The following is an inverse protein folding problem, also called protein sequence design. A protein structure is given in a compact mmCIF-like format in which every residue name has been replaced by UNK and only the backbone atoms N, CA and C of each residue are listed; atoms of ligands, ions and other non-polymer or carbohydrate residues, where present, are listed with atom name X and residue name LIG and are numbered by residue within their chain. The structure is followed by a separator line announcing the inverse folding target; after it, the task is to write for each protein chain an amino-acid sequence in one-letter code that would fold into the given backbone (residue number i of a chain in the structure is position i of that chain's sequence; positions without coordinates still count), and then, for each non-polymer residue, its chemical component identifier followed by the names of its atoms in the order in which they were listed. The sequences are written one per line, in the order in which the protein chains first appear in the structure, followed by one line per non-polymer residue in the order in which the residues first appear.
data_IF_325648404945
#
_entry.id   IF_325648404945
#
_cell.length_a   1.000
_cell.length_b   1.000
_cell.length_c   1.000
_cell.angle_alpha   90.00
_cell.angle_beta   90.00
_cell.angle_gamma   90.00
#
_symmetry.space_group_name_H-M   'P 1'
#
loop_
_entity.id
_entity.type
_entity.pdbx_description
1 polymer ?
#
# COMPACT_ATOMS: atom_id res chain seq x y z
N UNK A 1 76.50 -7.30 5.43
CA UNK A 1 76.13 -7.42 3.78
C UNK A 1 75.73 -8.79 2.57
N UNK A 2 76.39 -9.62 2.93
CA UNK A 2 76.08 -11.05 2.79
C UNK A 2 75.15 -11.67 3.30
N UNK A 3 74.86 -11.23 4.60
CA UNK A 3 73.51 -12.25 4.93
C UNK A 3 72.63 -11.26 4.93
N UNK A 4 72.32 -9.64 4.88
CA UNK A 4 71.49 -8.78 4.74
C UNK A 4 70.63 -9.03 3.18
N UNK A 5 71.40 -10.03 2.55
CA UNK A 5 70.90 -10.02 0.91
C UNK A 5 70.04 -11.51 0.97
N UNK A 6 71.01 -12.61 2.08
CA UNK A 6 70.52 -13.86 2.12
C UNK A 6 69.13 -13.44 2.51
N UNK A 7 68.90 -13.26 3.69
CA UNK A 7 67.75 -12.71 4.35
C UNK A 7 66.55 -12.21 3.58
N UNK A 8 66.98 -11.10 2.45
CA UNK A 8 66.19 -10.38 1.72
C UNK A 8 65.70 -11.32 0.64
N UNK A 9 66.34 -12.10 -0.16
CA UNK A 9 66.01 -13.41 -0.53
C UNK A 9 65.40 -14.59 -0.04
N UNK A 10 65.42 -14.70 0.68
CA UNK A 10 64.48 -15.92 1.58
C UNK A 10 62.91 -15.07 2.13
N UNK A 11 63.15 -13.91 2.54
CA UNK A 11 62.07 -13.00 2.24
C UNK A 11 60.97 -12.98 0.85
N UNK A 12 61.55 -12.51 -0.02
CA UNK A 12 61.32 -12.44 -1.21
C UNK A 12 60.46 -13.97 -2.02
N UNK A 13 61.62 -14.68 -1.74
CA UNK A 13 60.63 -16.19 -1.89
C UNK A 13 59.74 -16.47 -1.04
N UNK A 14 59.67 -16.60 0.07
CA UNK A 14 58.62 -16.66 1.22
C UNK A 14 57.17 -15.77 0.74
N UNK A 15 57.49 -14.56 0.73
CA UNK A 15 56.19 -13.73 -0.27
C UNK A 15 55.65 -14.29 -1.58
N UNK A 16 56.58 -14.88 -2.45
CA UNK A 16 56.13 -15.11 -3.48
C UNK A 16 55.14 -16.60 -3.09
N UNK A 17 55.73 -17.28 -2.85
CA UNK A 17 55.24 -18.40 -2.42
C UNK A 17 53.46 -18.20 -1.72
N UNK A 18 53.97 -17.43 -0.60
CA UNK A 18 52.54 -16.97 -0.38
C UNK A 18 51.60 -16.31 -1.03
N UNK A 19 52.11 -15.30 -2.04
CA UNK A 19 51.28 -14.79 -3.17
C UNK A 19 50.37 -16.06 -4.39
N UNK A 20 51.78 -16.73 -4.72
CA UNK A 20 51.21 -18.17 -5.54
C UNK A 20 50.02 -18.68 -4.44
N UNK A 21 50.15 -18.87 -3.42
CA UNK A 21 49.34 -19.56 -3.09
C UNK A 21 47.60 -18.94 -2.19
N UNK A 22 48.01 -17.56 -2.38
CA UNK A 22 46.63 -16.71 -2.06
C UNK A 22 46.20 -16.56 -3.22
N UNK A 23 46.88 -16.68 -4.73
CA UNK A 23 46.43 -16.12 -6.04
C UNK A 23 45.74 -17.61 -6.19
N UNK A 24 46.39 -18.97 -5.79
CA UNK A 24 45.48 -19.96 -6.13
C UNK A 24 44.19 -20.44 -5.45
N UNK A 25 44.49 -20.23 -3.91
CA UNK A 25 43.22 -19.98 -3.23
C UNK A 25 41.82 -18.80 -3.53
N UNK A 26 42.19 -17.66 -4.16
CA UNK A 26 41.03 -17.03 -4.94
C UNK A 26 40.76 -17.73 -5.88
N UNK A 27 41.17 -18.21 -6.77
CA UNK A 27 41.04 -19.14 -7.88
C UNK A 27 39.79 -20.30 -7.62
N UNK A 28 40.18 -21.26 -6.70
CA UNK A 28 38.97 -22.06 -5.39
C UNK A 28 37.97 -21.07 -5.59
N UNK A 29 38.04 -20.15 -4.96
CA UNK A 29 36.97 -19.45 -4.21
C UNK A 29 36.03 -18.92 -5.60
N UNK A 30 36.66 -17.96 -5.93
CA UNK A 30 35.78 -17.23 -7.78
C UNK A 30 34.98 -18.95 -8.24
N UNK A 31 35.54 -20.23 -8.42
CA UNK A 31 35.34 -20.98 -9.16
C UNK A 31 33.98 -21.91 -8.61
N UNK A 32 33.66 -21.18 -6.53
CA UNK A 32 33.15 -21.90 -5.80
C UNK A 32 31.84 -21.11 -6.25
N UNK A 33 31.56 -19.80 -6.40
CA UNK A 33 31.39 -19.38 -6.31
C UNK A 33 30.45 -19.12 -7.57
N UNK A 34 31.38 -19.19 -9.24
CA UNK A 34 30.26 -19.45 -9.68
C UNK A 34 29.26 -20.83 -10.15
N UNK A 35 30.00 -21.92 -9.53
CA UNK A 35 28.93 -23.12 -9.37
C UNK A 35 27.73 -23.22 -8.31
N UNK A 36 28.11 -22.39 -7.52
CA UNK A 36 26.78 -22.23 -6.07
C UNK A 36 26.26 -21.16 -7.40
N UNK A 37 26.23 -19.70 -7.80
CA UNK A 37 25.60 -18.95 -8.27
C UNK A 37 24.96 -19.89 -9.27
N UNK A 38 24.97 -20.89 -10.10
CA UNK A 38 24.47 -21.56 -11.36
C UNK A 38 23.56 -22.49 -10.25
N UNK A 39 23.77 -23.09 -9.15
CA UNK A 39 23.11 -24.32 -8.64
C UNK A 39 21.82 -23.28 -8.40
N UNK A 40 22.17 -22.50 -7.67
CA UNK A 40 20.98 -21.21 -6.84
C UNK A 40 20.30 -20.86 -8.23
N UNK A 41 20.54 -20.24 -9.51
CA UNK A 41 19.60 -20.21 -10.40
C UNK A 41 19.17 -21.17 -11.34
N UNK A 42 19.49 -22.32 -10.97
CA UNK A 42 18.31 -23.79 -11.49
C UNK A 42 17.73 -23.68 -10.60
N UNK A 43 18.16 -23.78 -9.20
CA UNK A 43 16.83 -24.20 -7.75
C UNK A 43 16.03 -22.51 -8.14
N UNK A 44 16.13 -21.62 -8.56
CA UNK A 44 14.87 -21.00 -8.24
C UNK A 44 14.07 -20.87 -9.58
N UNK A 45 14.70 -21.19 -11.09
CA UNK A 45 13.79 -21.34 -12.19
C UNK A 45 13.00 -22.79 -11.58
N UNK A 46 13.34 -23.56 -10.95
CA UNK A 46 12.73 -25.08 -10.73
C UNK A 46 11.87 -24.71 -9.76
N UNK A 47 11.81 -23.94 -8.85
CA UNK A 47 11.22 -23.51 -7.72
C UNK A 47 9.75 -22.79 -8.52
N UNK A 48 10.26 -21.71 -9.60
CA UNK A 48 9.05 -21.23 -9.96
C UNK A 48 8.34 -21.45 -11.05
N UNK A 49 8.62 -23.02 -11.44
CA UNK A 49 7.80 -23.70 -12.48
C UNK A 49 7.45 -24.72 -11.75
N UNK A 50 8.14 -25.31 -10.43
CA UNK A 50 7.10 -26.07 -9.47
C UNK A 50 6.19 -25.42 -9.18
N UNK A 51 6.22 -24.14 -8.67
CA UNK A 51 5.54 -23.62 -7.96
C UNK A 51 4.20 -22.80 -8.66
N UNK A 52 3.93 -22.72 -10.27
CA UNK A 52 3.57 -22.49 -11.17
C UNK A 52 2.63 -23.72 -11.38
N UNK A 53 2.71 -24.45 -11.91
CA UNK A 53 2.05 -26.02 -11.88
C UNK A 53 1.49 -26.53 -10.81
N UNK A 54 1.86 -26.29 -10.10
CA UNK A 54 1.29 -27.02 -8.49
C UNK A 54 0.02 -25.73 -8.15
N UNK A 55 0.42 -24.56 -7.91
CA UNK A 55 -0.67 -23.32 -7.60
C UNK A 55 -1.26 -23.34 -8.67
N UNK A 56 -1.47 -23.40 -9.96
CA UNK A 56 -2.24 -23.18 -11.17
C UNK A 56 -3.09 -24.28 -10.80
N UNK A 57 -2.85 -25.22 -10.22
CA UNK A 57 -3.60 -26.88 -10.37
C UNK A 57 -4.54 -26.70 -8.96
N UNK A 58 -3.87 -26.05 -7.78
CA UNK A 58 -4.81 -25.74 -6.47
C UNK A 58 -5.71 -24.38 -6.75
N UNK A 59 -5.37 -23.57 -7.40
CA UNK A 59 -6.15 -22.25 -7.84
C UNK A 59 -7.08 -22.60 -8.58
N UNK A 60 -7.16 -23.96 -9.75
CA UNK A 60 -8.35 -24.09 -10.40
C UNK A 60 -9.39 -25.01 -9.02
N UNK A 61 -8.68 -25.65 -8.88
CA UNK A 61 -9.41 -26.38 -7.55
C UNK A 61 -10.00 -25.55 -6.68
N UNK A 62 -9.66 -24.80 -5.80
CA UNK A 62 -9.77 -23.77 -4.87
C UNK A 62 -11.31 -22.85 -5.65
N UNK A 63 -11.61 -23.03 -7.02
CA UNK A 63 -13.12 -22.77 -7.36
C UNK A 63 -14.04 -23.50 -6.87
N UNK A 64 -13.70 -24.57 -6.27
CA UNK A 64 -15.12 -25.22 -5.55
C UNK A 64 -14.74 -25.02 -4.32
N UNK A 65 -16.36 -24.56 -3.21
CA UNK A 65 -16.22 -23.98 -2.25
C UNK A 65 -15.60 -25.00 -1.33
N UNK A 66 -15.93 -26.08 -1.29
CA UNK A 66 -15.81 -27.89 -0.33
C UNK A 66 -13.96 -27.88 -0.47
N UNK A 67 -13.44 -27.18 -1.80
CA UNK A 67 -11.81 -27.59 -1.57
C UNK A 67 -11.34 -26.17 -0.99
N UNK A 68 -12.14 -25.45 -0.61
CA UNK A 68 -11.80 -23.68 -0.16
C UNK A 68 -12.10 -24.26 1.40
N UNK A 69 -13.36 -25.03 1.91
CA UNK A 69 -13.45 -25.88 3.01
C UNK A 69 -12.29 -26.58 3.88
N UNK A 70 -11.89 -27.71 3.02
CA UNK A 70 -10.64 -28.37 3.12
C UNK A 70 -9.67 -28.12 2.90
N UNK A 71 -8.80 -26.85 2.55
CA UNK A 71 -7.79 -25.76 2.99
C UNK A 71 -7.81 -25.04 3.94
N UNK A 72 -8.74 -24.77 4.15
CA UNK A 72 -9.31 -24.30 5.80
C UNK A 72 -9.44 -24.96 7.17
N UNK A 73 -9.57 -26.00 6.46
CA UNK A 73 -9.92 -27.43 7.74
C UNK A 73 -8.23 -27.64 8.08
N UNK A 74 -7.17 -27.33 7.13
CA UNK A 74 -6.14 -28.05 7.15
C UNK A 74 -4.99 -27.21 8.26
N UNK A 75 -4.01 -28.00 8.78
CA UNK A 75 -2.89 -27.19 9.94
C UNK A 75 -1.85 -26.41 8.78
N UNK A 76 -1.79 -26.66 7.50
CA UNK A 76 -0.56 -25.88 6.81
C UNK A 76 -1.19 -24.90 5.72
N UNK A 77 -2.51 -24.00 6.32
CA UNK A 77 -2.95 -22.80 6.01
C UNK A 77 -1.62 -21.61 6.10
N UNK A 78 -1.67 -21.50 7.27
CA UNK A 78 -0.60 -20.20 8.15
C UNK A 78 0.60 -20.13 7.44
N UNK A 79 1.25 -21.82 7.17
CA UNK A 79 2.17 -22.01 6.13
C UNK A 79 2.07 -21.29 4.97
N UNK A 80 0.75 -21.55 4.21
CA UNK A 80 0.77 -21.23 2.97
C UNK A 80 0.46 -19.65 2.97
N UNK A 81 -0.19 -19.15 4.03
CA UNK A 81 0.07 -17.59 3.75
C UNK A 81 1.65 -17.09 4.16
N UNK A 82 1.96 -17.47 4.84
CA UNK A 82 3.26 -16.78 4.80
C UNK A 82 4.15 -17.05 3.31
N UNK A 83 4.21 -17.99 3.34
CA UNK A 83 4.42 -18.43 1.66
C UNK A 83 4.52 -17.36 0.66
N UNK A 84 2.84 -17.19 0.46
CA UNK A 84 1.81 -16.27 -0.62
C UNK A 84 3.06 -14.78 0.29
N UNK A 85 2.66 -14.54 1.38
CA UNK A 85 3.48 -13.27 1.57
C UNK A 85 5.25 -12.62 1.15
N UNK A 86 5.84 -13.97 1.96
CA UNK A 86 7.14 -13.54 1.48
C UNK A 86 7.63 -13.55 -0.22
N UNK A 87 6.85 -14.41 -0.86
CA UNK A 87 6.63 -14.73 -2.47
C UNK A 87 5.78 -13.36 -3.21
N UNK A 88 5.45 -12.65 -2.51
CA UNK A 88 4.75 -11.45 -3.32
C UNK A 88 5.82 -10.31 -2.91
N UNK A 89 6.24 -9.95 -1.86
CA UNK A 89 7.39 -9.36 -1.50
C UNK A 89 8.78 -9.40 -2.36
N UNK A 90 9.00 -10.51 -2.47
CA UNK A 90 9.81 -11.03 -3.01
C UNK A 90 9.97 -10.52 -4.62
N UNK A 91 9.14 -10.91 -5.07
CA UNK A 91 8.50 -10.47 -6.58
C UNK A 91 8.49 -9.60 -6.84
N UNK A 92 7.90 -8.29 -5.74
CA UNK A 92 7.75 -6.86 -5.96
C UNK A 92 8.89 -6.17 -6.15
N UNK A 93 10.26 -6.70 -5.06
CA UNK A 93 10.96 -6.06 -4.72
C UNK A 93 11.85 -6.30 -6.26
N UNK A 94 12.31 -7.36 -6.95
CA UNK A 94 12.84 -8.21 -7.89
C UNK A 94 12.31 -7.79 -9.27
N UNK A 95 11.47 -7.09 -9.38
CA UNK A 95 10.51 -6.65 -10.93
C UNK A 95 10.24 -5.05 -10.62
N UNK A 96 10.09 -4.86 -9.68
CA UNK A 96 9.61 -3.16 -8.96
C UNK A 96 8.99 -2.74 -10.58
N UNK A 97 9.31 -1.68 -11.51
CA UNK A 97 9.45 -1.18 -12.23
C UNK A 97 9.06 -1.91 -13.66
N UNK A 98 8.96 -3.17 -13.90
CA UNK A 98 8.65 -4.08 -15.34
C UNK A 98 8.48 -5.88 -14.86
N UNK A 99 7.24 -6.06 -14.72
CA UNK A 99 7.23 -7.75 -14.41
C UNK A 99 7.30 -8.42 -15.78
N UNK A 100 8.02 -9.57 -15.05
CA UNK A 100 7.88 -10.69 -16.41
C UNK A 100 6.39 -11.15 -17.26
N UNK A 101 6.34 -11.41 -18.18
CA UNK A 101 5.28 -11.70 -18.96
C UNK A 101 4.39 -12.51 -17.90
N UNK A 102 2.78 -12.07 -18.60
CA UNK A 102 2.04 -13.16 -17.89
C UNK A 102 2.42 -14.76 -17.74
N UNK A 103 2.95 -15.36 -18.68
CA UNK A 103 3.15 -16.61 -19.42
C UNK A 103 4.33 -17.48 -18.16
N UNK A 104 5.28 -16.34 -18.04
CA UNK A 104 6.48 -16.62 -17.33
C UNK A 104 6.28 -17.28 -15.86
N UNK A 105 6.63 -18.10 -15.58
CA UNK A 105 6.94 -19.12 -14.42
C UNK A 105 6.82 -18.52 -13.04
N UNK A 106 6.86 -17.55 -12.76
CA UNK A 106 6.92 -16.36 -11.91
C UNK A 106 6.41 -15.86 -11.53
N UNK A 107 5.64 -15.17 -13.00
CA UNK A 107 4.49 -14.52 -13.00
C UNK A 107 3.60 -15.52 -12.60
N UNK A 108 3.28 -16.66 -13.41
CA UNK A 108 1.95 -17.76 -12.98
C UNK A 108 2.48 -18.53 -11.49
N UNK A 109 3.14 -18.31 -10.66
CA UNK A 109 3.44 -19.02 -9.57
C UNK A 109 2.79 -17.68 -8.84
N UNK A 110 2.83 -16.53 -8.71
CA UNK A 110 2.48 -15.48 -7.98
C UNK A 110 1.13 -15.07 -8.04
N UNK A 111 0.68 -15.38 -9.37
CA UNK A 111 -0.63 -14.92 -9.71
C UNK A 111 -1.58 -16.23 -9.11
N UNK A 112 -1.38 -17.47 -9.40
CA UNK A 112 -1.68 -18.54 -8.86
C UNK A 112 -1.82 -18.39 -7.21
N UNK A 113 -0.99 -18.00 -6.99
CA UNK A 113 -0.92 -17.67 -5.29
C UNK A 113 -1.94 -17.04 -4.57
N UNK A 114 -2.21 -15.31 -5.27
CA UNK A 114 -2.73 -14.49 -4.87
C UNK A 114 -4.20 -15.15 -5.95
N UNK A 115 -4.15 -15.85 -6.37
CA UNK A 115 -5.65 -16.75 -6.93
C UNK A 115 -6.00 -17.48 -6.10
N UNK A 116 -5.69 -18.19 -5.19
CA UNK A 116 -6.01 -19.22 -4.26
C UNK A 116 -6.84 -18.46 -3.56
N UNK A 117 -5.88 -16.98 -2.40
CA UNK A 117 -6.47 -15.96 -1.78
C UNK A 117 -7.64 -15.67 -2.09
N UNK A 118 -7.67 -14.84 -3.60
CA UNK A 118 -8.84 -14.50 -3.78
C UNK A 118 -10.32 -15.34 -4.22
N UNK A 119 -9.98 -16.70 -4.29
CA UNK A 119 -10.86 -17.36 -4.09
C UNK A 119 -11.28 -18.30 -2.80
N UNK A 120 -10.66 -17.70 -1.76
CA UNK A 120 -10.50 -18.17 -0.08
C UNK A 120 -11.43 -17.11 0.20
N UNK A 121 -11.05 -15.65 -0.22
CA UNK A 121 -11.65 -14.54 -0.26
C UNK A 121 -13.26 -15.03 -0.32
N UNK A 122 -13.25 -15.29 -1.29
CA UNK A 122 -14.97 -15.49 -2.02
C UNK A 122 -15.74 -15.90 -1.18
N UNK A 123 -15.77 -16.84 -0.11
CA UNK A 123 -15.98 -17.97 0.70
C UNK A 123 -16.41 -16.77 2.12
N UNK A 124 -17.75 -17.06 2.77
CA UNK A 124 -17.50 -16.47 3.78
C UNK A 124 -16.67 -17.42 4.94
N UNK A 125 -16.43 -18.12 5.29
CA UNK A 125 -15.28 -18.88 6.12
C UNK A 125 -14.01 -18.45 5.80
N UNK A 126 -13.95 -18.04 4.27
CA UNK A 126 -12.34 -17.74 4.45
C UNK A 126 -12.12 -16.32 4.32
N UNK A 127 -13.53 -15.40 4.19
CA UNK A 127 -13.42 -13.87 4.59
C UNK A 127 -13.47 -14.13 6.45
N UNK A 128 -14.05 -14.54 7.12
CA UNK A 128 -14.01 -15.04 8.56
C UNK A 128 -12.60 -15.57 8.71
N UNK A 129 -12.20 -16.26 8.06
CA UNK A 129 -10.78 -16.62 8.61
C UNK A 129 -9.60 -15.46 8.49
N UNK A 130 -9.79 -15.31 6.63
CA UNK A 130 -8.34 -14.49 6.53
C UNK A 130 -8.16 -12.93 7.83
N UNK A 131 -9.48 -12.65 7.86
CA UNK A 131 -9.57 -11.26 9.16
C UNK A 131 -9.56 -11.59 10.44
N UNK A 132 -9.52 -12.97 10.92
CA UNK A 132 -9.24 -13.19 12.53
C UNK A 132 -7.87 -13.67 12.55
N UNK A 133 -7.37 -14.38 11.60
CA UNK A 133 -5.93 -15.05 11.64
C UNK A 133 -4.79 -14.02 11.83
N UNK A 134 -3.81 -14.31 12.83
CA UNK A 134 -2.82 -13.13 12.34
C UNK A 134 -1.98 -12.76 11.18
N UNK A 135 -1.87 -14.04 10.53
CA UNK A 135 -1.00 -14.36 8.98
C UNK A 135 -2.07 -13.69 8.03
N UNK A 136 -3.15 -14.15 8.32
CA UNK A 136 -4.28 -13.84 7.43
C UNK A 136 -4.03 -11.95 7.31
N UNK A 137 -4.48 -11.07 8.55
CA UNK A 137 -4.37 -10.06 8.71
C UNK A 137 -2.78 -9.36 8.30
N UNK A 138 -1.32 -9.91 8.18
CA UNK A 138 -0.32 -9.83 7.69
C UNK A 138 -0.87 -9.94 6.26
N UNK A 139 -0.82 -10.49 5.62
CA UNK A 139 -1.08 -10.74 4.18
C UNK A 139 -1.99 -9.82 3.90
N UNK A 140 -3.10 -9.63 4.29
CA UNK A 140 -4.12 -8.47 3.63
C UNK A 140 -3.61 -7.05 4.14
N UNK A 141 -2.50 -7.27 5.06
CA UNK A 141 -1.71 -5.19 4.81
C UNK A 141 -1.26 -5.48 4.05
N UNK A 142 -0.21 -6.47 3.37
CA UNK A 142 0.76 -6.59 2.65
C UNK A 142 -0.28 -6.47 1.17
N UNK A 143 -1.22 -6.94 0.93
CA UNK A 143 -2.46 -6.81 -0.44
C UNK A 143 -2.19 -4.80 -0.53
N UNK A 144 -2.66 -4.42 0.72
CA UNK A 144 -2.92 -3.16 0.52
C UNK A 144 -2.12 -2.23 0.04
N UNK A 145 -0.41 -2.58 0.87
CA UNK A 145 0.86 -2.09 0.38
C UNK A 145 1.30 -2.02 -0.55
N UNK A 146 1.03 -3.32 -1.11
CA UNK A 146 2.06 -3.78 -2.40
C UNK A 146 1.00 -3.48 -3.70
N UNK A 147 -0.36 -2.80 -3.65
CA UNK A 147 -1.30 -2.56 -4.51
C UNK A 147 -0.63 -1.10 -5.11
N UNK A 148 -0.24 -0.16 -4.91
CA UNK A 148 0.13 1.11 -5.61
C UNK A 148 1.33 0.47 -6.26
N UNK A 149 2.35 -0.28 -5.81
CA UNK A 149 3.83 -0.52 -5.90
C UNK A 149 3.53 -1.58 -7.52
N UNK A 150 2.63 -2.07 -8.13
CA UNK A 150 2.27 -3.06 -8.87
C UNK A 150 2.27 -2.36 -10.38
N UNK A 151 3.28 -2.30 -11.06
CA UNK A 151 3.57 -1.24 -12.49
C UNK A 151 2.63 -1.86 -13.55
N UNK A 152 1.95 -0.95 -13.76
CA UNK A 152 1.22 -1.14 -14.96
C UNK A 152 1.99 -0.53 -16.38
N UNK A 153 1.26 -1.13 -17.68
CA UNK A 153 0.16 -2.46 -17.70
C UNK A 153 0.96 -3.80 -17.10
N UNK A 154 1.75 -3.88 -17.59
CA UNK A 154 2.80 -5.31 -17.09
C UNK A 154 2.37 -6.32 -15.71
N UNK A 155 1.74 -5.52 -14.48
CA UNK A 155 1.38 -6.12 -13.41
C UNK A 155 -0.14 -6.31 -13.44
N UNK A 156 -0.87 -5.56 -14.64
CA UNK A 156 -2.83 -5.20 -14.35
C UNK A 156 -3.14 -6.41 -14.01
N UNK A 157 -2.67 -8.42 -14.44
CA UNK A 157 -3.19 -9.41 -13.96
C UNK A 157 -3.18 -9.80 -12.26
N UNK A 158 -1.92 -9.48 -11.77
CA UNK A 158 -1.65 -9.83 -10.63
C UNK A 158 -2.45 -8.42 -9.78
N UNK A 159 -2.74 -7.29 -10.17
CA UNK A 159 -3.57 -5.70 -9.37
C UNK A 159 -4.95 -6.90 -9.79
N UNK A 160 -5.49 -6.90 -10.60
CA UNK A 160 -7.27 -7.65 -10.75
C UNK A 160 -7.11 -8.60 -9.37
N UNK A 161 -6.37 -9.55 -9.04
CA UNK A 161 -6.56 -10.24 -8.27
C UNK A 161 -6.58 -9.76 -7.22
N UNK A 162 -5.50 -8.77 -6.67
CA UNK A 162 -5.22 -8.45 -5.25
C UNK A 162 -6.87 -7.60 -4.66
N UNK A 163 -7.06 -7.25 -6.15
CA UNK A 163 -8.64 -6.01 -6.13
C UNK A 163 -9.39 -7.00 -5.59
N UNK A 164 -9.82 -8.13 -6.12
CA UNK A 164 -10.66 -8.81 -6.43
C UNK A 164 -11.05 -9.30 -4.73
N UNK A 165 -9.78 -9.71 -4.65
CA UNK A 165 -9.54 -10.48 -2.76
C UNK A 165 -9.88 -9.28 -1.73
N UNK A 166 -9.80 -7.81 -1.75
CA UNK A 166 -9.74 -6.75 -1.02
C UNK A 166 -11.50 -6.59 -0.97
N UNK A 167 -11.94 -6.29 -2.22
CA UNK A 167 -13.09 -6.33 -2.73
C UNK A 167 -14.03 -7.21 -1.56
N UNK A 168 -13.32 -8.67 -2.44
CA UNK A 168 -14.42 -9.77 -1.60
C UNK A 168 -14.13 -9.85 0.35
N UNK A 169 -13.31 -9.55 0.75
CA UNK A 169 -13.20 -9.20 1.88
C UNK A 169 -13.68 -7.96 2.83
N UNK A 170 -13.97 -6.69 1.74
CA UNK A 170 -14.97 -6.15 2.16
C UNK A 170 -16.39 -6.05 2.34
N UNK A 171 -16.82 -7.42 1.58
CA UNK A 171 -18.11 -7.78 1.32
C UNK A 171 -19.14 -8.38 2.55
N UNK A 172 -18.17 -8.83 3.51
CA UNK A 172 -18.76 -8.73 5.16
C UNK A 172 -18.47 -7.61 6.28
N UNK A 173 -19.30 -7.35 7.46
CA UNK A 173 -18.89 -6.34 7.60
C UNK A 173 -17.44 -7.11 8.63
N UNK A 174 -17.04 -7.97 9.38
CA UNK A 174 -15.81 -7.52 10.06
C UNK A 174 -14.35 -7.73 8.89
N UNK A 175 -14.45 -7.58 7.50
CA UNK A 175 -13.81 -7.31 7.13
C UNK A 175 -13.85 -5.70 6.01
N UNK A 176 -15.03 -5.48 6.09
CA UNK A 176 -15.45 -4.01 6.02
C UNK A 176 -14.59 -3.58 6.66
N UNK A 177 -15.24 -3.45 7.91
CA UNK A 177 -14.22 -2.28 9.43
C UNK A 177 -12.81 -3.02 9.54
N UNK A 178 -12.11 -4.02 9.17
CA UNK A 178 -11.08 -4.18 9.23
C UNK A 178 -10.67 -2.88 7.97
N UNK A 179 -10.91 -3.67 6.81
CA UNK A 179 -10.37 -2.53 5.47
C UNK A 179 -10.46 -0.85 5.91
N UNK A 180 -11.39 -0.81 6.71
CA UNK A 180 -11.88 0.72 7.01
C UNK A 180 -10.59 0.89 7.88
N UNK A 181 -10.22 0.35 9.23
CA UNK A 181 -9.27 0.72 9.70
C UNK A 181 -7.73 0.70 9.24
N UNK A 182 -7.62 0.57 7.27
CA UNK A 182 -6.37 0.50 7.04
C UNK A 182 -6.23 1.87 7.07
N UNK A 183 -5.14 2.70 6.94
CA UNK A 183 -4.64 3.93 6.61
C UNK A 183 -4.46 4.35 5.52
N UNK A 184 -3.58 2.90 4.69
CA UNK A 184 -3.23 3.01 3.59
C UNK A 184 -3.85 2.39 2.16
N UNK A 185 -5.33 2.13 3.01
CA UNK A 185 -6.31 1.38 1.82
C UNK A 185 -6.70 2.56 0.94
N UNK A 186 -6.79 4.01 1.47
CA UNK A 186 -7.72 4.93 0.77
C UNK A 186 -6.53 5.55 -0.38
N UNK A 187 -5.36 5.91 0.13
CA UNK A 187 -4.01 6.02 -0.91
C UNK A 187 -3.94 5.06 -1.89
N UNK A 188 -4.12 3.69 -1.70
CA UNK A 188 -3.92 2.31 -2.68
C UNK A 188 -5.17 2.40 -3.61
N UNK A 189 -6.77 3.25 -3.10
CA UNK A 189 -7.17 2.74 -4.36
C UNK A 189 -7.50 4.25 -5.11
N UNK A 190 -6.84 5.91 -4.56
CA UNK A 190 -6.48 6.38 -5.25
C UNK A 190 -5.35 6.38 -6.42
N UNK A 191 -4.27 5.82 -6.03
CA UNK A 191 -3.31 5.36 -6.75
C UNK A 191 -4.04 4.71 -8.13
N UNK A 192 -4.66 3.81 -7.67
CA UNK A 192 -5.25 3.19 -8.83
C UNK A 192 -6.17 4.10 -9.74
N UNK A 193 -6.95 4.61 -9.03
CA UNK A 193 -7.99 5.90 -9.86
C UNK A 193 -7.11 6.46 -11.02
N UNK A 194 -6.11 6.83 -10.11
CA UNK A 194 -5.52 8.16 -11.31
C UNK A 194 -4.05 7.20 -12.43
N UNK A 195 -4.32 5.65 -11.96
CA UNK A 195 -2.67 5.01 -12.77
C UNK A 195 -3.40 4.88 -14.11
N UNK A 196 -2.66 5.53 -15.26
CA UNK A 196 -3.10 4.60 -16.57
C UNK A 196 -3.28 3.32 -16.96
N UNK A 197 -4.10 2.97 -15.69
CA UNK A 197 -4.20 0.98 -15.90
C UNK A 197 -5.64 0.75 -16.41
N UNK A 198 -5.52 -0.51 -16.75
CA UNK A 198 -7.11 -0.79 -17.88
C UNK A 198 -8.19 -0.48 -17.31
N UNK A 199 -9.35 0.01 -18.08
CA UNK A 199 -10.54 0.16 -17.39
C UNK A 199 -11.48 -0.38 -16.23
N UNK A 200 -11.07 -1.70 -16.49
CA UNK A 200 -11.55 -2.52 -15.86
C UNK A 200 -10.94 -2.52 -14.38
N UNK A 201 -9.56 -2.56 -14.18
CA UNK A 201 -8.99 -2.23 -12.96
C UNK A 201 -9.39 -1.22 -12.52
N UNK A 202 -9.61 0.30 -12.50
CA UNK A 202 -10.69 1.43 -12.48
C UNK A 202 -11.26 1.31 -11.64
N UNK A 203 -12.62 0.45 -13.02
CA UNK A 203 -13.45 0.02 -12.12
C UNK A 203 -13.57 -0.91 -11.21
N UNK A 204 -12.55 -1.82 -10.96
CA UNK A 204 -12.61 -2.76 -9.44
C UNK A 204 -12.70 -2.02 -7.87
N UNK A 205 -11.34 -1.11 -8.86
CA UNK A 205 -10.82 -0.01 -7.91
C UNK A 205 -11.81 0.54 -7.29
N UNK A 206 -13.35 1.19 -8.01
CA UNK A 206 -14.49 2.22 -7.53
C UNK A 206 -15.30 1.36 -6.99
N UNK A 207 -15.26 -0.15 -7.51
CA UNK A 207 -16.52 -1.06 -6.73
C UNK A 207 -15.69 -1.25 -5.37
N UNK A 208 -14.44 -1.37 -5.07
CA UNK A 208 -13.75 -1.79 -3.62
C UNK A 208 -14.02 -0.72 -3.11
N UNK A 209 -14.09 1.25 -3.06
CA UNK A 209 -14.01 2.37 -2.46
C UNK A 209 -15.68 2.15 -2.12
N UNK A 210 -16.62 1.91 -3.26
CA UNK A 210 -18.22 1.98 -3.08
C UNK A 210 -18.16 0.71 -1.80
N UNK A 211 -17.94 -0.08 -1.44
CA UNK A 211 -17.62 -1.23 -0.39
C UNK A 211 -17.54 -0.71 0.64
N UNK A 212 -16.32 -0.31 0.34
CA UNK A 212 -15.50 1.07 1.67
C UNK A 212 -16.60 1.36 2.62
N UNK A 213 -16.94 2.51 1.57
CA UNK A 213 -18.03 3.90 1.94
C UNK A 213 -19.38 3.11 2.06
N UNK A 214 -20.05 1.98 2.02
CA UNK A 214 -21.59 1.29 2.26
C UNK A 214 -21.83 2.05 3.64
N UNK A 215 -20.56 1.40 4.38
CA UNK A 215 -20.94 1.57 6.19
C UNK A 215 -19.88 2.50 6.63
N UNK A 216 -19.90 4.00 6.78
CA UNK A 216 -18.81 5.12 7.47
C UNK A 216 -19.20 4.43 8.60
N UNK A 217 -17.82 4.21 9.61
CA UNK A 217 -17.97 3.95 10.61
C UNK A 217 -18.14 4.97 11.83
N UNK A 218 -17.02 5.49 11.46
CA UNK A 218 -16.61 7.21 12.29
C UNK A 218 -16.20 8.45 11.24
N UNK A 219 -16.25 9.67 11.91
CA UNK A 219 -16.71 10.83 11.28
C UNK A 219 -14.80 11.10 10.53
N UNK A 220 -14.25 10.61 11.68
CA UNK A 220 -12.99 10.55 11.13
C UNK A 220 -12.62 9.57 9.43
N UNK A 221 -13.00 8.69 9.51
CA UNK A 221 -12.88 7.91 8.30
C UNK A 221 -13.94 8.86 7.00
N UNK A 222 -15.07 9.02 7.30
CA UNK A 222 -15.71 10.40 6.54
C UNK A 222 -14.85 11.42 5.91
N UNK A 223 -13.68 12.12 7.10
CA UNK A 223 -13.01 13.15 6.22
C UNK A 223 -11.71 12.22 6.37
N UNK A 224 -11.04 11.00 6.77
CA UNK A 224 -9.95 10.78 5.51
C UNK A 224 -10.72 10.38 3.94
N UNK A 225 -11.54 10.07 4.01
CA UNK A 225 -11.90 9.42 2.51
C UNK A 225 -12.32 11.12 1.44
N UNK A 226 -12.81 11.96 2.53
CA UNK A 226 -12.77 13.36 1.75
C UNK A 226 -11.48 13.85 1.38
N UNK A 227 -10.79 13.72 2.11
CA UNK A 227 -8.94 14.06 1.82
C UNK A 227 -8.41 13.60 0.73
N UNK A 228 -8.39 12.20 0.74
CA UNK A 228 -7.83 11.40 0.01
C UNK A 228 -8.20 10.63 -1.36
N UNK A 229 -9.38 10.46 -1.77
CA UNK A 229 -10.15 10.15 -2.63
C UNK A 229 -9.99 11.58 -3.75
N UNK A 230 -9.66 11.13 -5.19
CA UNK A 230 -10.23 12.48 -5.87
C UNK A 230 -11.75 12.33 -6.20
N UNK A 231 -12.30 12.85 -5.82
CA UNK A 231 -14.03 12.97 -5.74
C UNK A 231 -14.07 13.62 -7.27
N UNK A 232 -13.40 14.21 -7.98
CA UNK A 232 -12.94 15.23 -9.62
C UNK A 232 -13.08 13.44 -10.91
N UNK A 233 -12.55 12.84 -10.24
CA UNK A 233 -12.46 11.37 -11.07
C UNK A 233 -14.14 10.82 -10.86
N UNK A 234 -14.18 10.38 -9.50
CA UNK A 234 -15.70 10.31 -9.46
C UNK A 234 -16.89 10.73 -10.56
N UNK A 235 -17.07 12.16 -10.55
CA UNK A 235 -17.99 13.25 -10.87
C UNK A 235 -17.44 12.78 -12.63
N UNK A 236 -16.34 12.80 -12.77
CA UNK A 236 -16.31 12.67 -14.00
C UNK A 236 -16.61 10.97 -14.83
N UNK A 237 -16.46 10.17 -13.91
CA UNK A 237 -17.23 8.61 -14.63
C UNK A 237 -18.48 8.63 -14.20
N UNK A 238 -19.29 9.40 -13.38
CA UNK A 238 -21.15 9.68 -13.62
C UNK A 238 -20.97 10.56 -14.75
N UNK A 239 -20.76 11.57 -15.29
CA UNK A 239 -20.87 12.20 -16.51
C UNK A 239 -20.28 11.24 -18.01
N UNK A 240 -19.31 10.18 -17.50
CA UNK A 240 -18.96 8.85 -18.88
C UNK A 240 -20.26 8.27 -18.97
N UNK A 241 -20.13 7.95 -20.29
CA UNK A 241 -21.42 6.64 -20.99
C UNK A 241 -21.29 5.50 -20.53
N UNK A 242 -20.40 5.27 -19.57
CA UNK A 242 -20.18 4.13 -19.26
C UNK A 242 -20.95 3.15 -18.22
N UNK A 243 -21.48 2.32 -18.80
CA UNK A 243 -23.13 1.48 -18.01
C UNK A 243 -22.33 1.24 -16.84
N UNK A 244 -21.11 0.83 -16.67
CA UNK A 244 -21.07 0.15 -15.17
C UNK A 244 -20.21 0.77 -14.32
N UNK A 245 -19.32 1.90 -14.85
CA UNK A 245 -18.98 2.80 -14.40
C UNK A 245 -19.89 3.66 -13.43
N UNK A 246 -20.58 4.44 -14.02
CA UNK A 246 -21.74 5.26 -13.67
C UNK A 246 -22.42 4.97 -11.78
N UNK A 247 -23.36 3.49 -12.19
CA UNK A 247 -24.34 3.39 -11.33
C UNK A 247 -23.08 3.16 -9.71
N UNK A 248 -21.80 2.58 -9.41
CA UNK A 248 -20.68 2.49 -8.79
C UNK A 248 -20.60 3.86 -8.47
N UNK A 249 -20.11 5.18 -8.94
CA UNK A 249 -19.22 6.03 -8.94
C UNK A 249 -20.55 6.75 -8.21
N UNK A 250 -22.04 6.69 -8.79
CA UNK A 250 -23.29 7.37 -7.74
C UNK A 250 -23.50 6.80 -6.44
N UNK A 251 -23.70 5.24 -6.14
CA UNK A 251 -23.93 4.96 -5.25
C UNK A 251 -22.78 5.51 -3.76
N UNK A 252 -21.31 5.67 -4.19
CA UNK A 252 -20.25 6.22 -3.41
C UNK A 252 -20.62 7.68 -3.07
N UNK A 253 -20.99 8.52 -4.01
CA UNK A 253 -22.02 9.88 -3.55
C UNK A 253 -22.75 9.97 -2.69
N UNK A 254 -23.61 9.17 -2.99
CA UNK A 254 -24.82 8.79 -2.00
C UNK A 254 -24.54 7.96 -0.75
N UNK A 255 -23.62 7.30 -0.50
CA UNK A 255 -23.14 6.64 0.60
C UNK A 255 -22.11 7.82 1.50
N UNK A 256 -21.47 8.32 0.94
CA UNK A 256 -20.85 9.80 1.57
C UNK A 256 -22.47 11.27 2.21
N UNK A 257 -23.06 10.99 1.34
CA UNK A 257 -24.16 11.88 1.55
C UNK A 257 -24.60 11.59 2.85
N UNK A 258 -25.44 10.13 2.91
CA UNK A 258 -25.58 9.58 4.10
C UNK A 258 -24.69 9.30 5.20
N UNK A 259 -23.52 9.57 5.07
CA UNK A 259 -22.57 9.69 6.16
C UNK A 259 -22.68 10.83 6.92
N UNK A 260 -22.47 11.88 5.91
CA UNK A 260 -22.44 13.25 6.49
C UNK A 260 -23.50 13.74 7.11
N UNK A 261 -24.94 12.84 6.63
CA UNK A 261 -26.06 12.95 7.40
C UNK A 261 -26.13 12.58 8.57
N UNK A 262 -25.75 11.43 8.73
CA UNK A 262 -25.23 10.41 9.81
C UNK A 262 -24.54 11.55 10.88
N UNK A 263 -23.49 12.23 11.04
CA UNK A 263 -22.80 13.07 12.01
C UNK A 263 -23.28 14.21 11.92
N UNK A 264 -24.26 14.64 10.99
CA UNK A 264 -24.56 16.15 11.38
C UNK A 264 -23.37 17.16 10.97
N UNK A 265 -22.91 16.82 9.40
CA UNK A 265 -21.89 17.50 8.80
C UNK A 265 -22.73 17.89 7.53
N UNK A 266 -22.83 19.07 8.17
CA UNK A 266 -23.34 20.25 6.75
C UNK A 266 -23.16 19.64 5.40
N UNK A 267 -24.34 19.54 3.99
CA UNK A 267 -23.47 19.43 2.92
C UNK A 267 -22.67 20.59 2.24
N UNK A 268 -22.10 21.65 3.36
CA UNK A 268 -21.34 22.42 2.89
C UNK A 268 -19.97 22.98 2.26
N UNK A 269 -19.27 22.80 1.30
CA UNK A 269 -18.21 22.91 1.19
C UNK A 269 -16.77 21.83 0.46
N UNK A 270 -17.16 21.42 -1.02
CA UNK A 270 -16.16 20.99 -1.41
C UNK A 270 -15.04 22.32 -1.68
N UNK A 271 -14.24 22.41 -1.09
CA UNK A 271 -13.08 23.30 -0.94
C UNK A 271 -13.56 24.65 -0.30
N UNK A 272 -13.09 25.03 0.92
CA UNK A 272 -12.56 26.10 1.18
C UNK A 272 -11.58 25.60 2.09
N UNK A 273 -10.18 26.05 1.72
CA UNK A 273 -8.72 26.02 2.13
C UNK A 273 -8.88 26.46 3.30
N UNK A 274 -9.26 26.23 4.68
CA UNK A 274 -9.04 26.82 5.98
C UNK A 274 -7.81 28.12 5.50
N UNK A 275 -8.69 29.36 6.31
CA UNK A 275 -7.84 30.11 6.19
C UNK A 275 -6.77 29.88 7.85
N UNK A 276 -5.88 30.15 7.87
CA UNK A 276 -4.65 30.25 8.92
C UNK A 276 -5.11 31.42 10.11
N UNK A 277 -5.83 30.80 11.18
CA UNK A 277 -6.15 32.14 12.12
C UNK A 277 -5.50 33.40 11.98
N UNK A 278 -4.49 33.27 11.89
CA UNK A 278 -3.11 34.45 11.25
C UNK A 278 -3.38 35.21 10.09
N UNK A 279 -4.82 34.99 9.19
CA UNK A 279 -4.67 35.67 7.95
C UNK A 279 -6.24 36.22 8.24
N UNK A 280 -7.09 36.04 9.43
CA UNK A 280 -7.98 36.58 9.66
C UNK A 280 -8.02 38.51 9.98
N UNK A 281 -8.36 38.79 8.92
CA UNK A 281 -8.57 40.65 9.17
C UNK A 281 -9.09 41.29 10.16
N UNK A 282 -9.61 40.49 11.22
CA UNK A 282 -9.67 40.90 13.09
C UNK A 282 -8.82 41.04 13.23
N UNK A 283 -7.74 40.04 12.69
CA UNK A 283 -5.97 40.24 14.05
C UNK A 283 -5.06 41.32 14.01
N UNK A 284 -5.48 42.13 12.58
CA UNK A 284 -4.03 43.13 12.33
C UNK A 284 -4.94 44.13 12.76
N UNK A 285 -5.67 44.63 13.28
CA UNK A 285 -6.52 45.66 14.03
C UNK A 285 -6.08 45.86 15.53
N UNK A 286 -5.94 44.78 16.01
CA UNK A 286 -4.87 44.41 17.32
C UNK A 286 -3.71 44.33 17.55
N UNK A 287 -2.82 44.01 16.67
CA UNK A 287 -1.20 44.56 16.70
C UNK A 287 -1.06 46.04 16.64
N UNK A 288 -2.02 47.20 15.68
CA UNK A 288 -1.41 48.25 15.80
C UNK A 288 -1.98 48.89 17.10
N UNK A 289 -2.30 48.35 18.34
CA UNK A 289 -2.60 49.18 19.26
C UNK A 289 -2.25 49.28 20.32
N UNK A 290 -1.03 47.83 20.51
CA UNK A 290 0.31 47.85 21.35
C UNK A 290 1.01 48.39 20.63
N UNK A 291 1.54 48.85 19.93
CA UNK A 291 3.00 49.44 19.21
C UNK A 291 2.74 50.85 19.78
N UNK A 292 1.33 51.09 19.92
CA UNK A 292 1.10 52.91 20.51
C UNK A 292 1.43 53.28 21.62
N UNK A 293 1.43 51.76 22.60
CA UNK A 293 1.03 52.07 23.83
C UNK A 293 2.22 52.15 24.74
N UNK A 294 3.39 51.29 23.78
CA UNK A 294 4.94 51.30 24.52
C UNK A 294 5.99 52.19 24.06
N UNK A 295 5.55 53.69 23.62
CA UNK A 295 6.45 54.92 23.27
C UNK A 295 5.79 56.04 24.40
N UNK A 296 6.19 55.91 25.72
CA UNK A 296 5.51 57.01 26.22
C UNK A 296 6.13 58.76 25.85
N UNK A 297 5.19 58.72 26.10
CA UNK A 297 5.61 60.71 26.20
C UNK A 297 4.07 61.61 25.91
N UNK A 298 3.75 62.01 27.36
CA UNK A 298 2.75 62.97 27.16
C UNK A 298 2.85 63.29 29.08
N UNK A 299 3.13 64.62 28.62
CA UNK A 299 3.22 65.40 29.95
C UNK A 299 1.81 65.76 30.88
N UNK A 300 1.91 65.80 31.91
CA UNK A 300 0.73 66.30 33.05
C UNK A 300 0.65 67.81 33.06
N UNK A 301 -0.26 68.57 33.00
CA UNK A 301 -1.04 69.57 33.70
C UNK A 301 -2.10 70.14 33.12
N UNK A 302 -3.36 70.63 33.64
CA UNK A 302 -3.64 71.33 34.70
C UNK A 302 -5.25 71.43 34.80
N UNK A 303 -6.28 71.46 35.56
CA UNK A 303 -7.58 72.09 35.75
C UNK A 303 -8.87 72.41 34.85
N UNK A 304 -9.64 72.53 35.15
CA UNK A 304 -10.36 73.18 36.01
C UNK A 304 -11.87 72.25 36.26
N UNK A 305 -12.02 73.07 37.77
CA UNK A 305 -13.55 72.30 38.10
C UNK A 305 -14.26 73.20 38.31
N UNK A 306 -15.19 73.17 38.71
CA UNK A 306 -16.51 74.15 39.44
C UNK A 306 -18.14 73.04 38.99
N UNK A 307 -18.65 72.57 39.93
CA UNK A 307 -19.22 73.01 40.93
C UNK A 307 -20.81 73.84 40.30
N UNK A 308 -21.92 73.60 40.48
CA UNK A 308 -22.80 72.49 41.91
C UNK A 308 -24.05 72.90 41.79
N UNK A 309 -24.72 72.38 42.44
CA UNK A 309 -26.27 72.76 43.01
C UNK A 309 -28.25 71.87 42.00
N UNK A 310 -28.71 71.90 42.27
CA UNK A 310 -29.33 71.49 43.68
C UNK A 310 -30.02 69.97 44.38
#
# INVERSE_FOLDING_TARGET
MSCDIECLRTKYQNLQTEWDSQQEHLGRLQNDMYKMRNQLQHQSQFCASLGAVLGNLIWKASRIPQVVDMLLSGNKMGDFLNIVNGTLVSFIETYDSHMPGQCADESQFIMSMCGIITNIAASPAGRQFLVTNPTGKELLDMFVRVLPRIPCPSGNCLKRLILMALYNISINQYGLNYLQEKKDILPAITSNLHCECANDLRIMSLRLLQSITYEISTLKLLEEIEETIPFEIIDEMIASDDAEAKPVAQEILDNMERARQKFGVSSGGRHQKSVPYNRCFFVQAGESIQDSLQKGKLPIHRNYGVSASK
#
